data_IF_149558569392
#
_entry.id   IF_149558569392
#
_cell.length_a   1.000
_cell.length_b   1.000
_cell.length_c   1.000
_cell.angle_alpha   90.00
_cell.angle_beta   90.00
_cell.angle_gamma   90.00
#
_symmetry.space_group_name_H-M   'P 1'
#
loop_
_entity.id
_entity.type
_entity.pdbx_description
1 polymer ?
#
# COMPACT_ATOMS: atom_id res chain seq x y z
N UNK A 1 -14.14 13.38 4.02
CA UNK A 1 -14.64 13.42 2.82
C UNK A 1 -15.68 12.09 3.21
N UNK A 2 -17.21 12.44 3.06
CA UNK A 2 -17.75 11.49 3.43
C UNK A 2 -18.30 10.98 2.44
N UNK A 3 -18.30 9.99 1.93
CA UNK A 3 -18.71 9.39 0.61
C UNK A 3 -20.19 8.73 0.69
N UNK A 4 -20.73 10.38 0.48
CA UNK A 4 -22.31 10.40 0.58
C UNK A 4 -23.02 9.90 -0.84
N UNK A 5 -21.80 9.56 -1.86
CA UNK A 5 -22.80 9.29 -2.99
C UNK A 5 -22.61 7.67 -3.11
N UNK A 6 -22.44 6.85 -2.45
CA UNK A 6 -22.10 5.98 -2.80
C UNK A 6 -23.20 4.68 -3.61
N UNK A 7 -24.71 5.22 -2.71
CA UNK A 7 -25.37 4.36 -3.66
C UNK A 7 -26.22 5.34 -4.96
N UNK A 8 -25.65 6.16 -4.87
CA UNK A 8 -26.52 6.63 -6.77
C UNK A 8 -25.77 5.68 -7.57
N UNK A 9 -26.78 5.26 -8.45
CA UNK A 9 -26.89 5.04 -9.91
C UNK A 9 -26.02 5.59 -11.12
N UNK A 10 -24.74 5.25 -11.53
CA UNK A 10 -23.77 6.09 -12.38
C UNK A 10 -24.64 5.69 -13.91
N UNK A 11 -24.90 6.24 -14.48
CA UNK A 11 -25.88 6.41 -15.74
C UNK A 11 -24.42 5.61 -17.03
N UNK A 12 -24.44 5.20 -18.51
CA UNK A 12 -24.11 4.55 -19.13
C UNK A 12 -23.63 5.80 -19.57
N UNK A 13 -23.95 6.93 -19.83
CA UNK A 13 -23.71 8.30 -20.56
C UNK A 13 -22.39 8.57 -19.32
N UNK A 14 -22.51 8.78 -18.55
CA UNK A 14 -21.61 9.19 -17.35
C UNK A 14 -20.24 9.00 -17.20
N UNK A 15 -20.58 7.27 -17.61
CA UNK A 15 -19.41 6.54 -17.37
C UNK A 15 -18.50 6.51 -18.72
N UNK A 16 -19.29 6.90 -19.56
CA UNK A 16 -18.89 6.68 -21.39
C UNK A 16 -17.83 7.97 -21.25
N UNK A 17 -18.76 9.52 -20.81
CA UNK A 17 -17.68 10.60 -20.94
C UNK A 17 -16.51 10.65 -19.68
N UNK A 18 -16.46 9.98 -18.58
CA UNK A 18 -15.51 9.68 -17.93
C UNK A 18 -14.26 9.11 -18.35
N UNK A 19 -14.98 7.81 -19.08
CA UNK A 19 -13.78 6.86 -19.53
C UNK A 19 -12.97 8.01 -21.13
N UNK A 20 -13.96 8.66 -21.85
CA UNK A 20 -13.37 9.69 -23.30
C UNK A 20 -12.72 10.19 -22.63
N UNK A 21 -12.79 11.08 -21.49
CA UNK A 21 -11.97 11.93 -20.83
C UNK A 21 -10.68 11.22 -20.10
N UNK A 22 -10.34 10.42 -19.43
CA UNK A 22 -9.28 9.93 -19.16
C UNK A 22 -8.93 8.88 -20.29
N UNK A 23 -9.49 8.60 -21.13
CA UNK A 23 -8.30 7.64 -22.21
C UNK A 23 -7.92 8.44 -23.20
N UNK A 24 -8.73 9.55 -24.16
CA UNK A 24 -8.83 10.74 -24.95
C UNK A 24 -8.51 12.03 -25.16
N UNK A 25 -8.31 12.32 -24.25
CA UNK A 25 -8.39 13.92 -23.94
C UNK A 25 -6.80 14.04 -23.26
N UNK A 26 -6.37 15.14 -23.15
CA UNK A 26 -5.31 15.79 -23.32
C UNK A 26 -4.65 15.92 -21.36
N UNK A 27 -5.96 15.77 -20.98
CA UNK A 27 -5.78 16.06 -19.57
C UNK A 27 -5.97 14.56 -19.35
N UNK A 28 -6.30 13.63 -19.77
CA UNK A 28 -6.36 12.56 -19.27
C UNK A 28 -4.93 11.86 -19.94
N UNK A 29 -4.35 12.55 -20.55
CA UNK A 29 -3.06 11.86 -20.75
C UNK A 29 -1.79 12.43 -19.41
N UNK A 30 -2.24 13.54 -19.30
CA UNK A 30 -0.99 14.28 -18.18
C UNK A 30 -1.68 13.34 -16.51
N UNK A 31 -3.04 12.89 -16.32
CA UNK A 31 -3.35 11.61 -15.19
C UNK A 31 -2.63 10.88 -15.65
N UNK A 32 -2.45 9.67 -16.66
CA UNK A 32 -1.70 8.68 -16.95
C UNK A 32 -0.02 8.69 -16.41
N UNK A 33 0.56 9.92 -17.39
CA UNK A 33 1.72 10.28 -17.28
C UNK A 33 2.04 10.30 -15.98
N UNK A 34 1.37 11.29 -14.52
CA UNK A 34 1.65 11.00 -13.68
C UNK A 34 1.59 10.12 -12.78
N UNK A 35 0.71 9.41 -13.21
CA UNK A 35 0.70 7.55 -12.73
C UNK A 35 1.80 7.22 -12.93
N UNK A 36 1.61 7.07 -14.11
CA UNK A 36 2.92 5.91 -14.72
C UNK A 36 4.70 6.50 -13.53
N UNK A 37 4.69 8.14 -13.29
CA UNK A 37 6.32 8.13 -12.75
C UNK A 37 5.84 7.97 -11.36
N UNK A 38 4.78 8.50 -10.81
CA UNK A 38 4.56 7.83 -9.57
C UNK A 38 4.44 6.27 -9.24
N UNK A 39 4.16 5.50 -9.80
CA UNK A 39 4.43 3.90 -10.11
C UNK A 39 5.95 3.59 -10.03
N UNK A 40 6.91 4.02 -10.79
CA UNK A 40 7.99 4.34 -10.66
C UNK A 40 8.64 4.70 -9.65
N UNK A 41 8.40 5.86 -8.71
CA UNK A 41 9.26 6.07 -7.39
C UNK A 41 8.73 5.44 -6.18
N UNK A 42 7.42 5.02 -6.11
CA UNK A 42 6.94 3.77 -5.31
C UNK A 42 7.68 2.21 -5.15
N UNK A 43 7.60 1.99 -6.52
CA UNK A 43 8.57 0.93 -6.85
C UNK A 43 9.82 1.14 -6.37
N UNK A 44 10.79 2.07 -6.74
CA UNK A 44 12.05 2.46 -6.61
C UNK A 44 12.29 2.43 -5.05
N UNK A 45 11.09 3.02 -4.39
CA UNK A 45 11.26 3.23 -2.75
C UNK A 45 11.00 1.81 -1.91
N UNK A 46 11.14 0.62 -2.36
CA UNK A 46 11.11 -0.63 -2.18
C UNK A 46 12.26 -1.30 -2.55
N UNK A 47 13.31 -0.64 -3.56
CA UNK A 47 14.02 -1.15 -3.80
C UNK A 47 15.34 -1.23 -2.46
N UNK A 48 16.57 -2.12 -2.91
CA UNK A 48 17.08 -2.60 -1.67
C UNK A 48 17.97 -1.24 -1.43
N UNK A 49 18.28 -1.18 -0.43
CA UNK A 49 19.51 0.09 0.15
C UNK A 49 18.33 1.74 0.43
N UNK A 50 17.13 1.51 -0.54
CA UNK A 50 16.28 2.79 -0.32
C UNK A 50 15.94 3.16 1.32
N UNK A 51 15.96 4.64 2.08
CA UNK A 51 15.47 4.75 3.17
C UNK A 51 13.94 3.67 3.82
N UNK A 52 12.75 3.68 2.62
CA UNK A 52 11.78 3.26 2.44
C UNK A 52 11.73 1.66 2.67
N UNK A 53 12.89 1.11 2.41
CA UNK A 53 13.34 -0.29 2.55
C UNK A 53 13.99 -0.50 3.88
N UNK A 54 14.83 0.21 4.39
CA UNK A 54 15.56 0.43 5.68
C UNK A 54 14.55 0.23 6.86
N UNK A 55 13.41 1.09 6.78
CA UNK A 55 12.76 1.39 7.67
C UNK A 55 11.54 0.07 7.57
N UNK A 56 11.37 -0.46 6.66
CA UNK A 56 10.55 -1.70 6.57
C UNK A 56 10.84 -3.05 6.98
N UNK A 57 12.24 -2.95 6.58
CA UNK A 57 13.28 -4.09 7.14
C UNK A 57 13.41 -4.05 8.56
N UNK A 58 13.50 -3.10 9.36
CA UNK A 58 13.14 -2.79 10.56
C UNK A 58 12.38 -2.86 11.66
N UNK A 59 11.36 -2.61 10.63
CA UNK A 59 9.60 -2.88 11.42
C UNK A 59 9.73 -4.73 10.87
N UNK A 60 10.06 -5.06 10.37
CA UNK A 60 9.89 -6.68 10.09
C UNK A 60 10.49 -7.14 11.08
N UNK A 61 11.93 -6.67 11.33
CA UNK A 61 13.21 -7.41 11.98
C UNK A 61 12.46 -6.78 13.76
N UNK A 62 11.68 -5.73 14.14
CA UNK A 62 11.38 -5.80 15.45
C UNK A 62 10.24 -6.57 15.76
N UNK A 63 9.27 -6.86 14.58
CA UNK A 63 7.87 -8.11 15.35
C UNK A 63 8.43 -9.33 14.77
N UNK A 64 9.43 -9.85 14.04
CA UNK A 64 10.07 -11.05 14.50
C UNK A 64 11.00 -11.43 15.66
N UNK A 65 11.58 -10.55 16.06
CA UNK A 65 12.30 -10.12 17.49
C UNK A 65 11.24 -10.37 18.78
N UNK A 66 9.86 -9.90 18.82
CA UNK A 66 8.95 -9.89 19.54
C UNK A 66 8.20 -11.19 19.23
N UNK A 67 8.05 -11.46 18.54
CA UNK A 67 7.25 -12.86 18.29
C UNK A 67 8.29 -14.15 19.02
N UNK A 68 9.38 -13.58 18.79
CA UNK A 68 10.37 -15.03 19.07
C UNK A 68 10.36 -15.07 20.23
N UNK A 69 10.64 -14.02 20.87
CA UNK A 69 10.68 -13.06 22.50
C UNK A 69 9.57 -14.17 23.18
N UNK A 70 8.72 -13.29 22.68
CA UNK A 70 7.55 -14.57 23.05
C UNK A 70 7.20 -16.48 23.60
N UNK A 71 7.58 -16.63 22.73
CA UNK A 71 7.61 -17.63 22.60
C UNK A 71 8.89 -18.86 23.01
N UNK A 72 9.94 -17.83 23.07
CA UNK A 72 11.08 -18.58 24.04
C UNK A 72 10.22 -18.02 26.09
N UNK A 73 10.13 -16.97 25.85
CA UNK A 73 9.18 -16.44 27.58
C UNK A 73 8.26 -17.81 27.72
N UNK A 74 7.45 -18.13 26.92
CA UNK A 74 6.40 -19.12 26.78
C UNK A 74 7.21 -20.63 27.16
N UNK A 75 8.35 -20.28 26.71
CA UNK A 75 9.23 -22.04 26.89
C UNK A 75 9.40 -22.44 28.81
N UNK A 76 10.64 -20.85 28.56
CA UNK A 76 11.02 -20.70 29.98
C UNK A 76 10.09 -20.93 30.77
N UNK A 77 8.90 -20.19 30.83
CA UNK A 77 7.69 -20.50 31.82
C UNK A 77 7.27 -21.78 31.94
N UNK A 78 7.40 -22.46 30.88
CA UNK A 78 6.80 -24.04 31.12
C UNK A 78 7.73 -24.52 31.83
N UNK A 79 9.29 -25.01 31.52
CA UNK A 79 10.37 -25.39 32.20
C UNK A 79 10.59 -25.21 33.96
N UNK A 80 10.64 -23.86 34.21
CA UNK A 80 10.15 -23.49 35.33
C UNK A 80 8.93 -24.16 36.67
N UNK A 81 8.09 -24.45 36.17
CA UNK A 81 7.17 -24.99 36.38
C UNK A 81 7.32 -26.67 36.24
N UNK A 82 8.09 -27.53 36.17
CA UNK A 82 8.39 -28.48 36.14
C UNK A 82 9.34 -29.00 37.18
#
# INVERSE_FOLDING_TARGET
MEWSQGDEVVTSSRISKAVRRLMASEEGHEIRKRVLEMGKVVKQSLSEGEDCHLEWDSFVAHITREISSLKNHKIRNFLSKL
#
